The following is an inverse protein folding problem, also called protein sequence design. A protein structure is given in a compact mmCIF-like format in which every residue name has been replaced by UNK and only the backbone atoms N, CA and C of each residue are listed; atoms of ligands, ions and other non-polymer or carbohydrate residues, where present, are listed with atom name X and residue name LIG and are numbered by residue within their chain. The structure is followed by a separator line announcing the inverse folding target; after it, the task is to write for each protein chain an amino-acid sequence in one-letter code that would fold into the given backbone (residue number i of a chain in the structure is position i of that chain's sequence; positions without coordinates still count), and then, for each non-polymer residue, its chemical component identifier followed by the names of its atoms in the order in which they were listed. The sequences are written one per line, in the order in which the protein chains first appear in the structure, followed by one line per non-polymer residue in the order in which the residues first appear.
data_IF_769184222439
#
_entry.id   IF_769184222439
#
_cell.length_a   1.000
_cell.length_b   1.000
_cell.length_c   1.000
_cell.angle_alpha   90.00
_cell.angle_beta   90.00
_cell.angle_gamma   90.00
#
_symmetry.space_group_name_H-M   'P 1'
#
loop_
_entity.id
_entity.type
_entity.pdbx_description
1 polymer ?
#
# COMPACT_ATOMS: atom_id res chain seq x y z
N UNK A 1 23.52 -1.67 -15.01
CA UNK A 1 22.74 -2.02 -14.04
C UNK A 1 21.98 -2.96 -13.51
N UNK A 2 22.07 -3.53 -12.67
CA UNK A 2 21.85 -5.04 -12.02
C UNK A 2 20.82 -5.51 -12.43
N UNK A 3 20.72 -6.47 -13.06
CA UNK A 3 19.10 -7.10 -13.18
C UNK A 3 18.19 -7.21 -12.48
N UNK A 4 18.38 -7.59 -11.11
CA UNK A 4 17.90 -7.56 -9.77
C UNK A 4 17.14 -6.06 -9.18
N UNK A 5 17.79 -4.98 -9.91
CA UNK A 5 16.99 -4.12 -8.75
C UNK A 5 16.00 -3.51 -9.88
N UNK A 6 15.92 -3.48 -11.10
CA UNK A 6 14.81 -3.43 -11.94
C UNK A 6 13.49 -4.16 -11.53
N UNK A 7 14.01 -5.34 -10.90
CA UNK A 7 12.81 -5.95 -10.55
C UNK A 7 12.03 -5.75 -9.62
N UNK A 8 12.88 -5.02 -8.72
CA UNK A 8 11.82 -4.32 -7.45
C UNK A 8 10.43 -3.55 -7.62
N UNK A 9 10.65 -2.41 -9.04
CA UNK A 9 9.75 -1.42 -9.02
C UNK A 9 8.60 -2.15 -10.44
N UNK A 10 9.21 -2.94 -11.33
CA UNK A 10 8.57 -4.18 -11.88
C UNK A 10 9.11 -5.57 -11.81
N UNK A 11 8.66 -6.12 -11.14
CA UNK A 11 8.92 -7.66 -11.42
C UNK A 11 8.44 -8.59 -12.71
N UNK A 12 9.29 -8.65 -13.55
CA UNK A 12 8.48 -9.78 -15.00
C UNK A 12 9.71 -10.90 -14.97
N UNK A 13 9.40 -12.25 -15.51
CA UNK A 13 10.15 -12.58 -15.94
C UNK A 13 9.75 -14.15 -15.05
N UNK A 14 10.77 -15.29 -14.63
CA UNK A 14 11.26 -16.01 -13.85
C UNK A 14 11.48 -15.52 -12.70
N UNK A 15 12.58 -14.91 -12.81
CA UNK A 15 13.53 -13.91 -11.52
C UNK A 15 12.41 -13.05 -10.84
N UNK A 16 11.85 -11.81 -11.41
CA UNK A 16 10.45 -11.46 -10.91
C UNK A 16 9.42 -12.40 -9.97
N UNK A 17 9.36 -13.31 -10.96
CA UNK A 17 8.54 -14.37 -9.82
C UNK A 17 9.20 -14.65 -8.52
N UNK A 18 10.37 -15.01 -8.37
CA UNK A 18 11.35 -15.43 -7.56
C UNK A 18 11.16 -14.79 -6.53
N UNK A 19 11.58 -13.01 -6.47
CA UNK A 19 11.89 -11.80 -5.84
C UNK A 19 10.20 -11.68 -5.33
N UNK A 20 9.23 -11.38 -6.04
CA UNK A 20 8.12 -11.15 -5.71
C UNK A 20 7.62 -12.07 -4.87
N UNK A 21 7.55 -13.67 -4.97
CA UNK A 21 7.66 -14.66 -3.83
C UNK A 21 8.34 -14.31 -2.72
N UNK A 22 9.64 -14.09 -2.46
CA UNK A 22 10.25 -13.75 -1.53
C UNK A 22 9.86 -12.73 0.01
N UNK A 23 9.32 -11.61 -1.07
CA UNK A 23 9.08 -10.58 -0.69
C UNK A 23 7.43 -10.78 -0.39
N UNK A 24 6.94 -11.33 -1.05
CA UNK A 24 5.19 -11.40 -0.42
C UNK A 24 5.34 -12.20 0.99
N UNK A 25 6.23 -13.11 0.98
CA UNK A 25 6.32 -14.20 2.31
C UNK A 25 6.89 -13.03 3.50
N UNK A 26 8.11 -12.63 3.22
CA UNK A 26 8.85 -11.57 3.96
C UNK A 26 7.35 -10.26 4.88
N UNK A 27 6.74 -10.30 3.67
CA UNK A 27 5.71 -9.04 3.60
C UNK A 27 4.44 -9.14 4.37
N UNK A 28 3.83 -11.00 4.30
CA UNK A 28 2.79 -11.24 4.86
C UNK A 28 2.35 -10.95 6.32
N UNK A 29 3.08 -11.00 7.36
CA UNK A 29 3.01 -10.50 8.47
C UNK A 29 2.90 -9.49 8.66
N UNK A 30 3.73 -8.47 8.40
CA UNK A 30 3.68 -7.08 7.78
C UNK A 30 2.10 -6.76 7.56
N UNK A 31 1.39 -6.86 6.15
CA UNK A 31 0.22 -6.92 5.56
C UNK A 31 -0.65 -7.34 6.86
N UNK A 32 -0.65 -8.54 7.72
CA UNK A 32 -1.67 -8.62 8.78
C UNK A 32 -1.55 -7.88 9.62
N UNK A 33 -0.44 -7.17 9.73
CA UNK A 33 -0.28 -6.27 11.00
C UNK A 33 -1.30 -5.58 10.82
N UNK A 34 -1.13 -4.38 9.71
CA UNK A 34 -1.19 -3.18 8.97
C UNK A 34 -3.20 -3.68 9.22
N UNK A 35 -3.76 -4.45 8.49
CA UNK A 35 -4.72 -4.97 8.35
C UNK A 35 -6.03 -5.06 9.92
N UNK A 36 -4.65 -5.83 10.42
CA UNK A 36 -5.54 -5.42 12.14
C UNK A 36 -5.70 -4.46 12.79
N UNK A 37 -4.85 -3.27 12.82
CA UNK A 37 -5.00 -1.89 13.36
C UNK A 37 -5.64 -1.30 12.26
N UNK A 38 -6.25 -1.55 10.97
CA UNK A 38 -6.62 -0.94 10.21
C UNK A 38 -8.42 -0.91 10.75
N UNK A 39 -8.27 -2.37 10.78
CA UNK A 39 -9.95 -2.93 11.85
C UNK A 39 -10.21 -2.55 12.84
N UNK A 40 -9.08 -2.28 14.01
CA UNK A 40 -9.59 -1.65 15.05
C UNK A 40 -9.97 -0.31 15.01
N UNK A 41 -9.83 0.26 13.80
CA UNK A 41 -10.19 2.28 13.45
C UNK A 41 -11.11 2.16 13.49
N UNK A 42 -11.94 1.04 13.03
CA UNK A 42 -13.50 1.09 12.83
C UNK A 42 -14.46 0.41 13.54
N UNK A 43 -15.50 0.90 14.34
CA UNK A 43 -16.76 0.46 14.83
C UNK A 43 -17.43 -0.03 13.84
N UNK A 44 -18.24 0.65 12.80
CA UNK A 44 -18.74 -0.01 11.58
C UNK A 44 -18.12 -0.50 10.40
N UNK A 45 -18.31 -1.45 9.81
CA UNK A 45 -17.37 -1.52 8.33
C UNK A 45 -17.42 -0.51 7.21
N UNK A 46 -16.14 -0.61 6.79
CA UNK A 46 -16.28 0.75 6.09
C UNK A 46 -16.72 -0.26 4.41
N UNK A 47 -17.56 0.34 4.01
CA UNK A 47 -18.16 -0.33 2.76
C UNK A 47 -17.33 -0.58 1.28
N UNK A 48 -16.69 0.67 1.16
CA UNK A 48 -15.60 1.03 0.11
C UNK A 48 -14.08 0.95 0.46
N UNK A 49 -13.37 0.06 -0.03
CA UNK A 49 -12.12 -0.13 0.28
C UNK A 49 -11.21 -0.12 -0.62
N UNK A 50 -10.24 0.46 -0.75
CA UNK A 50 -9.27 0.91 -2.07
C UNK A 50 -7.55 0.15 -1.82
N UNK A 51 -6.73 -0.56 -2.48
CA UNK A 51 -5.53 -0.92 -1.77
C UNK A 51 -4.96 -0.32 -3.44
N UNK A 52 -3.66 0.40 -3.18
CA UNK A 52 -2.90 0.66 -4.00
C UNK A 52 -1.77 -0.40 -4.13
N UNK A 53 -1.64 -0.66 -4.87
CA UNK A 53 -0.16 -1.62 -5.42
C UNK A 53 -0.19 -2.45 -4.34
N UNK A 54 -1.06 -3.81 -4.67
CA UNK A 54 -1.71 -4.87 -4.10
C UNK A 54 -0.48 -6.01 -4.35
N UNK A 55 0.39 -5.52 -5.24
CA UNK A 55 1.29 -6.63 -5.90
C UNK A 55 0.31 -8.14 -5.58
N UNK A 56 1.13 -9.34 -5.64
CA UNK A 56 0.38 -10.88 -5.04
C UNK A 56 -0.94 -10.72 -4.40
N UNK A 57 -1.56 -9.59 -3.75
CA UNK A 57 -2.80 -10.07 -3.27
C UNK A 57 -2.80 -10.02 -1.93
N UNK A 58 -1.78 -9.98 -1.10
CA UNK A 58 -1.34 -10.75 0.27
C UNK A 58 -2.44 -9.37 1.17
N UNK A 59 -2.21 -8.62 0.75
CA UNK A 59 -2.73 -7.63 1.52
C UNK A 59 -4.32 -7.06 1.30
N UNK A 60 -4.85 -7.38 0.45
CA UNK A 60 -6.21 -7.61 -0.47
C UNK A 60 -6.82 -8.89 0.43
N UNK A 61 -6.31 -10.02 0.56
CA UNK A 61 -6.74 -11.18 1.03
C UNK A 61 -7.20 -11.25 2.42
N UNK A 62 -6.19 -10.40 3.16
CA UNK A 62 -6.19 -9.83 4.83
C UNK A 62 -7.40 -9.21 4.90
N UNK A 63 -7.48 -8.16 3.89
CA UNK A 63 -8.82 -7.10 4.06
C UNK A 63 -10.33 -7.65 3.77
N UNK A 64 -9.61 -8.69 2.64
CA UNK A 64 -11.60 -9.51 2.65
C UNK A 64 -11.75 -9.72 3.77
N UNK A 65 -10.85 -10.48 4.42
CA UNK A 65 -11.15 -11.82 5.48
C UNK A 65 -11.68 -10.58 6.94
N UNK A 66 -10.44 -9.81 6.92
CA UNK A 66 -11.10 -8.43 7.88
C UNK A 66 -12.15 -7.63 7.92
N UNK A 67 -12.91 -7.38 6.71
CA UNK A 67 -14.73 -6.64 6.45
C UNK A 67 -14.86 -7.62 5.41
N UNK A 68 -16.25 -8.40 5.67
CA UNK A 68 -16.57 -9.40 5.20
C UNK A 68 -17.84 -8.62 4.29
N UNK A 69 -18.15 -7.81 4.49
CA UNK A 69 -18.96 -6.60 3.80
C UNK A 69 -18.86 -5.71 2.88
N UNK A 70 -17.31 -5.62 2.96
CA UNK A 70 -16.61 -4.23 2.15
C UNK A 70 -16.80 -5.17 0.58
N UNK A 71 -16.67 -4.20 -0.23
CA UNK A 71 -16.37 -4.07 -1.34
C UNK A 71 -14.79 -3.52 -1.73
N UNK A 72 -14.01 -4.40 -2.38
CA UNK A 72 -12.74 -3.85 -2.40
C UNK A 72 -12.26 -3.84 -3.97
N UNK A 73 -11.48 -2.94 -4.10
CA UNK A 73 -10.57 -2.39 -5.45
C UNK A 73 -9.04 -2.43 -4.97
N UNK A 74 -8.35 -3.38 -5.65
CA UNK A 74 -6.91 -3.57 -5.61
C UNK A 74 -6.34 -2.64 -7.41
N UNK A 75 -5.75 -1.20 -7.40
CA UNK A 75 -4.94 -0.64 -8.38
C UNK A 75 -3.86 -1.35 -8.07
N UNK A 76 -3.60 -1.65 -9.60
CA UNK A 76 -1.71 -1.76 -9.67
C UNK A 76 -2.04 -1.67 -11.25
N UNK A 77 0.03 -1.23 -11.28
CA UNK A 77 0.18 -0.92 -12.58
C UNK A 77 0.59 -1.82 -13.10
N UNK A 78 1.02 -2.92 -12.54
CA UNK A 78 1.49 -4.05 -13.53
C UNK A 78 0.27 -5.65 -13.54
N UNK A 79 0.05 -5.34 -14.92
CA UNK A 79 -0.66 -6.67 -14.99
C UNK A 79 -0.50 -7.90 -14.80
N UNK A 80 0.85 -8.10 -14.51
CA UNK A 80 1.32 -9.28 -13.65
C UNK A 80 0.84 -9.67 -12.64
N UNK A 81 1.16 -8.69 -11.30
CA UNK A 81 0.76 -8.84 -10.24
C UNK A 81 -1.06 -8.45 -10.28
N UNK A 82 -1.47 -8.14 -10.82
CA UNK A 82 -3.07 -8.62 -10.95
C UNK A 82 -3.40 -9.65 -10.91
N UNK A 83 -3.20 -10.45 -12.06
CA UNK A 83 -3.27 -11.88 -12.51
C UNK A 83 -2.68 -12.49 -11.44
N UNK A 84 -1.95 -12.25 -10.68
CA UNK A 84 -1.43 -13.43 -9.51
C UNK A 84 -2.46 -12.73 -8.75
N UNK A 85 -2.97 -11.48 -7.84
CA UNK A 85 -3.78 -11.17 -7.37
C UNK A 85 -4.78 -11.83 -7.60
N UNK A 86 -5.42 -11.78 -8.83
CA UNK A 86 -6.64 -12.37 -9.01
C UNK A 86 -6.91 -14.20 -8.78
N UNK A 87 -5.46 -14.36 -9.18
CA UNK A 87 -5.60 -16.16 -8.31
C UNK A 87 -5.65 -16.33 -7.27
N UNK A 88 -4.76 -15.57 -6.84
CA UNK A 88 -4.87 -15.34 -4.60
C UNK A 88 -6.43 -15.27 -4.24
N UNK A 89 -7.32 -14.75 -5.32
CA UNK A 89 -8.07 -13.66 -4.44
C UNK A 89 -9.52 -14.53 -5.12
N UNK A 90 -9.47 -15.71 -5.78
CA UNK A 90 -10.33 -16.22 -6.91
C UNK A 90 -12.09 -15.62 -6.50
N UNK A 91 -12.05 -16.71 -5.25
CA UNK A 91 -13.07 -16.47 -4.39
C UNK A 91 -14.28 -15.11 -4.92
N UNK A 92 -13.24 -14.25 -4.25
CA UNK A 92 -14.31 -12.88 -3.63
C UNK A 92 -14.29 -12.31 -5.24
N UNK A 93 -13.36 -12.60 -6.42
CA UNK A 93 -13.31 -11.69 -7.74
C UNK A 93 -14.30 -12.50 -8.17
N UNK A 94 -14.50 -13.91 -8.26
CA UNK A 94 -15.46 -14.46 -8.86
C UNK A 94 -17.51 -14.00 -8.30
N UNK A 95 -17.35 -13.15 -7.45
CA UNK A 95 -18.44 -12.53 -6.95
C UNK A 95 -18.62 -11.26 -6.76
N UNK A 96 -18.04 -11.08 -7.03
CA UNK A 96 -18.12 -9.15 -7.54
C UNK A 96 -16.92 -8.44 -6.43
N UNK A 97 -17.18 -9.18 -5.10
CA UNK A 97 -16.57 -8.09 -4.00
C UNK A 97 -15.14 -7.61 -3.93
N UNK A 98 -14.57 -8.05 -4.96
CA UNK A 98 -12.97 -7.78 -5.38
C UNK A 98 -13.29 -6.91 -6.83
N UNK A 99 -12.52 -6.19 -7.05
CA UNK A 99 -12.37 -5.90 -8.17
C UNK A 99 -10.80 -5.15 -8.49
N UNK A 100 -10.30 -5.68 -9.53
CA UNK A 100 -8.69 -5.48 -10.09
C UNK A 100 -9.06 -4.58 -11.23
N UNK A 101 -8.24 -3.49 -10.92
CA UNK A 101 -7.96 -2.23 -12.20
C UNK A 101 -6.47 -2.19 -12.15
N UNK A 102 -6.27 -2.13 -13.86
CA UNK A 102 -4.99 -1.64 -14.36
C UNK A 102 -4.82 0.28 -13.66
N UNK A 103 -3.79 0.38 -13.02
CA UNK A 103 -3.69 2.14 -13.03
C UNK A 103 -2.97 2.32 -11.68
N UNK A 104 -3.25 3.82 -11.16
CA UNK A 104 -2.43 4.59 -10.09
C UNK A 104 -3.27 4.94 -9.36
N UNK A 105 -2.93 5.89 -8.44
CA UNK A 105 -3.93 6.88 -7.79
C UNK A 105 -5.09 7.80 -8.60
N UNK A 106 -4.39 8.15 -9.77
CA UNK A 106 -5.14 8.87 -10.78
C UNK A 106 -6.58 8.06 -11.13
N UNK A 107 -6.87 6.89 -10.76
CA UNK A 107 -8.01 5.93 -11.29
C UNK A 107 -8.61 6.04 -9.99
N UNK A 108 -8.53 6.72 -8.95
CA UNK A 108 -9.40 6.86 -7.30
C UNK A 108 -10.61 7.52 -7.80
N UNK A 109 -10.45 8.78 -8.88
CA UNK A 109 -11.23 9.56 -8.98
C UNK A 109 -12.71 8.76 -9.59
N UNK A 110 -12.63 7.52 -10.67
CA UNK A 110 -13.37 6.93 -11.25
C UNK A 110 -14.74 6.25 -9.80
N UNK A 111 -13.89 6.18 -8.57
CA UNK A 111 -13.91 4.86 -7.75
C UNK A 111 -14.63 5.65 -6.13
N UNK A 112 -14.54 7.38 -6.59
CA UNK A 112 -14.89 8.47 -5.53
C UNK A 112 -16.43 8.26 -5.18
N UNK A 113 -16.79 8.62 -4.14
CA UNK A 113 -16.56 8.92 -2.81
C UNK A 113 -15.81 7.12 -2.01
N UNK A 114 -14.27 7.03 -1.17
CA UNK A 114 -14.17 5.72 -1.03
C UNK A 114 -13.98 6.25 0.78
N UNK A 115 -14.29 4.89 1.47
CA UNK A 115 -14.20 4.88 2.76
C UNK A 115 -12.74 4.99 3.49
N UNK A 116 -11.98 4.01 2.75
CA UNK A 116 -10.54 4.00 2.98
C UNK A 116 -9.66 3.50 1.76
N UNK A 117 -8.76 4.18 1.66
CA UNK A 117 -7.40 3.80 0.75
C UNK A 117 -6.14 3.63 1.70
N UNK A 118 -5.72 2.55 1.09
CA UNK A 118 -4.39 1.81 2.09
C UNK A 118 -3.45 1.60 1.04
N UNK A 119 -2.41 1.73 1.02
CA UNK A 119 -0.95 1.28 0.68
C UNK A 119 0.38 0.57 1.40
N UNK A 120 1.28 -0.86 0.73
CA UNK A 120 1.90 -1.12 1.51
C UNK A 120 3.03 -1.51 0.96
N UNK A 121 4.18 -0.40 1.49
CA UNK A 121 5.91 -0.49 1.07
C UNK A 121 5.50 0.48 -0.85
N UNK A 122 4.48 1.05 -1.23
CA UNK A 122 4.26 1.47 -2.66
C UNK A 122 4.54 3.77 -2.39
N UNK A 123 4.47 3.72 -1.10
CA UNK A 123 5.04 5.13 -1.65
C UNK A 123 6.09 5.78 -1.73
N UNK A 124 7.02 4.80 -1.94
CA UNK A 124 8.78 4.95 -2.66
C UNK A 124 8.84 5.10 -4.46
N UNK A 125 8.08 4.54 -5.08
CA UNK A 125 7.65 4.77 -6.30
C UNK A 125 7.35 5.85 -6.91
N UNK A 126 6.04 6.41 -6.01
CA UNK A 126 5.47 7.86 -6.52
C UNK A 126 6.62 8.57 -6.46
N UNK A 127 6.55 9.13 -8.08
CA UNK A 127 7.34 10.15 -8.26
C UNK A 127 7.09 11.75 -7.95
N UNK A 128 5.70 11.75 -7.79
CA UNK A 128 5.13 13.14 -6.99
C UNK A 128 4.31 12.83 -5.39
N UNK A 129 5.16 12.53 -4.91
CA UNK A 129 3.78 11.79 -3.55
C UNK A 129 3.27 13.09 -3.00
N UNK A 130 3.40 14.16 -2.78
CA UNK A 130 2.34 15.18 -2.73
C UNK A 130 0.85 15.17 -3.61
N UNK A 131 1.35 14.80 -4.78
CA UNK A 131 0.10 14.89 -5.89
C UNK A 131 -0.87 13.79 -5.33
N UNK A 132 -0.12 12.52 -5.91
CA UNK A 132 -0.63 11.41 -5.18
C UNK A 132 -1.41 11.45 -4.38
N UNK A 133 -1.15 11.62 -2.60
CA UNK A 133 -1.37 12.04 -1.46
C UNK A 133 -2.68 12.80 -1.95
N UNK A 134 -3.14 14.30 -2.45
CA UNK A 134 -3.54 15.05 -2.89
C UNK A 134 -4.53 14.16 -3.91
N UNK A 135 -4.52 13.73 -4.68
CA UNK A 135 -5.52 12.45 -5.82
C UNK A 135 -6.17 11.52 -4.52
N UNK A 136 -5.52 11.09 -3.29
CA UNK A 136 -6.32 10.12 -2.09
C UNK A 136 -6.76 10.88 -1.56
N UNK A 137 -6.77 11.66 -1.09
CA UNK A 137 -7.16 13.10 -0.10
C UNK A 137 -8.64 13.55 -1.29
N UNK A 138 -8.84 13.35 -1.69
CA UNK A 138 -9.95 13.85 -2.47
C UNK A 138 -10.84 12.91 -3.08
N UNK A 139 -10.49 11.52 -2.93
CA UNK A 139 -11.11 10.41 -3.30
C UNK A 139 -11.54 9.84 -1.70
N UNK A 140 -10.83 10.19 -0.57
CA UNK A 140 -11.73 10.02 0.30
C UNK A 140 -13.25 10.56 0.61
N UNK A 141 -13.69 10.47 1.19
CA UNK A 141 -14.93 10.42 2.17
C UNK A 141 -14.77 11.76 3.03
N UNK A 142 -15.66 12.68 3.36
CA UNK A 142 -15.06 13.26 4.86
C UNK A 142 -14.95 11.77 6.30
N UNK A 143 -13.96 12.06 7.12
CA UNK A 143 -13.57 10.79 7.94
C UNK A 143 -13.01 9.85 7.30
N UNK A 144 -13.19 9.69 5.90
CA UNK A 144 -12.09 8.69 5.44
C UNK A 144 -10.70 8.81 5.98
N UNK A 145 -10.10 7.31 5.60
CA UNK A 145 -8.60 7.20 6.17
C UNK A 145 -8.21 6.75 5.06
N UNK A 146 -6.51 7.29 5.27
CA UNK A 146 -5.94 6.85 3.93
C UNK A 146 -4.85 6.08 5.34
N UNK A 147 -4.47 4.66 4.57
CA UNK A 147 -3.42 4.28 5.99
C UNK A 147 -1.92 3.95 4.66
N UNK A 148 -0.79 4.44 5.05
CA UNK A 148 0.58 3.62 4.43
C UNK A 148 1.61 3.08 5.39
N UNK A 149 1.54 1.90 4.80
CA UNK A 149 2.40 0.85 5.53
C UNK A 149 3.89 1.02 4.86
N UNK A 150 5.02 1.52 5.65
CA UNK A 150 6.19 2.19 5.32
C UNK A 150 7.45 1.78 6.07
N UNK A 151 8.55 1.67 5.83
CA UNK A 151 10.10 1.39 6.87
C UNK A 151 10.48 2.62 6.14
N UNK A 152 11.05 3.22 7.08
CA UNK A 152 12.35 4.33 7.03
C UNK A 152 13.19 3.57 6.29
N UNK A 153 14.08 4.83 6.09
CA UNK A 153 15.75 4.27 4.97
C UNK A 153 16.11 3.19 5.90
N UNK A 154 16.77 3.71 6.70
CA UNK A 154 18.01 3.49 8.32
C UNK A 154 17.06 1.63 8.52
N UNK A 155 15.19 1.75 8.27
CA UNK A 155 15.04 0.43 8.90
C UNK A 155 14.77 -0.84 7.36
N UNK A 156 15.61 -0.08 6.17
CA UNK A 156 15.50 -1.25 5.19
C UNK A 156 16.47 -2.10 4.88
N UNK A 157 16.70 -3.08 3.93
CA UNK A 157 17.73 -3.90 3.74
C UNK A 157 18.63 -3.17 3.32
N UNK A 158 20.07 -3.27 3.59
CA UNK A 158 21.22 -2.09 3.07
C UNK A 158 21.28 -2.27 1.43
N UNK A 159 20.37 -3.42 0.22
CA UNK A 159 20.24 -3.55 -0.85
C UNK A 159 19.50 -2.51 -1.27
N UNK A 160 18.16 -2.39 -0.54
CA UNK A 160 17.22 -1.33 -0.81
C UNK A 160 17.57 0.21 -0.75
N UNK A 161 18.39 0.66 0.34
CA UNK A 161 18.85 1.67 0.62
C UNK A 161 19.93 2.26 -0.08
N UNK A 162 20.43 1.27 -0.82
CA UNK A 162 21.56 1.44 -2.28
C UNK A 162 20.97 1.71 -3.92
N UNK A 163 19.93 0.68 -3.43
CA UNK A 163 19.20 0.27 -5.18
C UNK A 163 18.46 1.66 -5.27
N UNK A 164 17.35 1.48 -4.19
CA UNK A 164 16.28 2.28 -4.47
C UNK A 164 16.32 3.98 -5.20
N UNK A 165 17.23 4.65 -4.77
CA UNK A 165 17.67 6.04 -4.78
C UNK A 165 18.42 6.03 -6.28
N UNK A 166 19.03 5.23 -6.54
CA UNK A 166 19.99 4.96 -7.68
C UNK A 166 19.13 4.70 -9.23
N UNK A 167 17.46 4.61 -8.44
CA UNK A 167 16.25 4.31 -9.75
C UNK A 167 15.30 4.93 -10.04
N UNK A 168 15.69 6.33 -8.88
CA UNK A 168 14.82 7.54 -8.94
C UNK A 168 13.72 6.99 -7.79
N UNK A 169 13.68 6.10 -6.97
CA UNK A 169 12.94 5.90 -5.75
C UNK A 169 12.98 6.84 -4.89
N UNK A 170 12.27 7.30 -3.73
CA UNK A 170 12.37 8.19 -2.74
C UNK A 170 12.00 7.13 -1.29
N UNK A 171 13.31 7.41 -0.41
CA UNK A 171 13.20 7.05 0.62
C UNK A 171 13.11 7.84 2.01
N UNK A 172 12.38 7.72 2.34
CA UNK A 172 12.05 8.51 3.69
C UNK A 172 13.13 8.14 4.68
N UNK A 173 13.67 9.64 5.45
CA UNK A 173 14.30 9.35 6.70
C UNK A 173 13.80 9.49 7.87
N UNK A 174 12.63 10.26 8.10
CA UNK A 174 11.60 10.27 9.38
C UNK A 174 10.58 10.19 8.38
N UNK A 175 9.79 10.22 9.84
CA UNK A 175 8.34 10.45 9.72
C UNK A 175 8.00 11.68 9.45
N UNK A 176 8.55 12.90 9.89
CA UNK A 176 8.18 14.26 9.76
C UNK A 176 8.50 14.74 7.99
N UNK A 177 8.94 13.97 7.29
CA UNK A 177 9.71 14.16 5.94
C UNK A 177 7.82 13.69 5.38
N UNK A 178 7.37 12.78 5.68
CA UNK A 178 6.28 12.25 5.33
C UNK A 178 4.85 13.03 5.92
N UNK A 179 5.51 13.81 7.07
CA UNK A 179 3.94 14.57 7.95
C UNK A 179 4.10 15.78 6.69
N UNK A 180 5.26 16.57 6.68
CA UNK A 180 4.48 17.55 5.65
C UNK A 180 4.08 17.16 4.46
N UNK A 181 4.21 16.12 3.55
CA UNK A 181 3.36 16.48 2.67
C UNK A 181 1.48 15.64 2.84
N UNK A 182 1.68 15.19 3.51
CA UNK A 182 0.36 14.91 4.34
C UNK A 182 0.33 16.20 4.60
N UNK A 183 -0.04 17.17 4.96
CA UNK A 183 -0.23 18.75 5.47
C UNK A 183 -0.72 19.05 4.06
N UNK A 184 0.33 19.31 3.51
CA UNK A 184 0.57 19.54 1.79
C UNK A 184 -0.45 19.49 0.76
N UNK A 185 -1.33 17.90 1.19
CA UNK A 185 -2.22 17.16 0.60
C UNK A 185 -3.36 17.09 1.15
N UNK A 186 -3.08 17.83 2.41
CA UNK A 186 -4.95 18.34 2.94
C UNK A 186 -5.26 17.13 4.15
N UNK A 187 -4.46 16.50 4.58
CA UNK A 187 -4.70 15.34 5.81
C UNK A 187 -4.37 16.11 7.05
N UNK A 188 -5.08 16.93 7.71
CA UNK A 188 -4.63 17.96 9.52
C UNK A 188 -4.92 17.24 10.35
N UNK A 189 -5.09 15.63 10.59
CA UNK A 189 -5.23 14.59 11.56
C UNK A 189 -4.49 13.38 10.52
N UNK A 190 -3.30 12.79 11.90
CA UNK A 190 -2.75 11.72 11.03
C UNK A 190 -1.59 11.28 12.61
N UNK A 191 -1.26 9.87 12.56
CA UNK A 191 -0.87 9.38 13.76
C UNK A 191 0.07 7.86 13.16
N UNK A 192 1.20 7.90 13.72
CA UNK A 192 1.71 6.87 13.15
C UNK A 192 2.03 5.77 14.44
N UNK A 193 2.02 4.44 13.81
CA UNK A 193 2.45 2.93 14.43
C UNK A 193 4.05 2.88 14.37
N UNK A 194 4.52 2.16 15.02
CA UNK A 194 5.34 1.44 14.99
C UNK A 194 5.52 -0.26 15.22
N UNK A 195 5.62 -1.25 14.33
CA UNK A 195 5.79 -2.81 14.57
C UNK A 195 6.65 -3.26 15.10
N UNK A 196 6.69 -4.05 16.36
CA UNK A 196 7.97 -4.07 16.94
C UNK A 196 8.46 -3.27 18.29
N UNK A 197 9.68 -3.77 18.68
CA UNK A 197 10.17 -2.40 19.52
C UNK A 197 10.35 -1.43 19.11
N UNK A 198 10.75 -0.41 19.97
CA UNK A 198 10.79 1.21 19.84
C UNK A 198 11.91 1.52 19.48
N UNK A 199 13.11 0.45 19.95
CA UNK A 199 14.76 0.23 19.79
C UNK A 199 14.81 -0.06 18.29
N UNK A 200 14.10 -0.98 18.00
CA UNK A 200 14.25 -2.04 16.47
C UNK A 200 12.70 -1.81 15.48
N UNK A 201 12.45 -1.10 15.12
CA UNK A 201 11.31 -1.51 14.35
C UNK A 201 11.36 -2.06 13.00
N UNK A 202 10.38 -2.64 13.12
CA UNK A 202 10.45 -3.57 11.89
C UNK A 202 9.19 -3.03 10.37
N UNK A 203 9.02 -2.20 10.86
CA UNK A 203 7.77 -1.72 9.64
C UNK A 203 7.39 -0.07 10.78
N UNK A 204 6.54 0.47 9.71
CA UNK A 204 5.60 1.55 10.16
C UNK A 204 4.55 1.72 9.64
N UNK A 205 3.59 2.42 9.94
CA UNK A 205 2.02 2.69 9.93
C UNK A 205 1.76 4.33 10.03
N UNK A 206 1.45 4.91 9.14
CA UNK A 206 0.46 5.81 9.56
C UNK A 206 -0.99 5.70 9.09
N UNK A 207 -1.94 6.64 9.79
CA UNK A 207 -2.78 6.35 9.40
C UNK A 207 -3.49 7.92 9.36
N UNK A 208 -3.89 8.65 8.58
CA UNK A 208 -4.82 9.97 8.16
C UNK A 208 -5.78 10.19 7.66
N UNK A 209 -6.62 11.22 8.27
CA UNK A 209 -8.12 11.47 8.28
C UNK A 209 -8.00 12.70 7.28
N UNK A 210 -9.34 12.18 5.99
CA UNK A 210 -9.85 13.23 5.06
C UNK A 210 -11.01 14.05 5.60
#
# INVERSE_FOLDING_TARGET
MSVLASQFGRPHGPLGRLVGSFFAHYNAGFNRWIVQELRSEWREEPGRIVELGPGPGLGLEETLRAFPSAHVWGIDRSPEMLARSGKRNRRDLGTGRLVLLEGDCASLSELAPVDMVFAVHVLYFWHQPSEQLAQIHRALRPGGRLTLGFRLRSEMPMVAQRTFPKEGHLLYESEDQLSGRLREAGFASFRYLARGSAAAPKGRLVIAIA
#
